data_IF_831605041231
#
_entry.id   IF_831605041231
#
_cell.length_a   1.000
_cell.length_b   1.000
_cell.length_c   1.000
_cell.angle_alpha   90.00
_cell.angle_beta   90.00
_cell.angle_gamma   90.00
#
_symmetry.space_group_name_H-M   'P 1'
#
loop_
_entity.id
_entity.type
_entity.pdbx_description
1 polymer ?
#
# COMPACT_ATOMS: atom_id res chain seq x y z
N UNK A 1 -7.78 32.83 -24.51
CA UNK A 1 -8.81 31.91 -24.25
C UNK A 1 -7.79 30.74 -23.74
N UNK A 2 -7.21 30.16 -22.55
CA UNK A 2 -6.52 29.57 -22.10
C UNK A 2 -7.42 28.07 -22.57
N UNK A 3 -7.08 27.30 -23.38
CA UNK A 3 -7.39 25.71 -23.76
C UNK A 3 -7.33 25.02 -22.67
N UNK A 4 -8.57 24.32 -22.30
CA UNK A 4 -9.14 23.63 -21.24
C UNK A 4 -8.41 22.17 -21.84
N UNK A 5 -7.27 22.35 -22.58
CA UNK A 5 -6.64 20.94 -23.23
C UNK A 5 -5.59 20.40 -21.86
N UNK A 6 -5.69 20.62 -20.61
CA UNK A 6 -5.32 19.57 -20.11
C UNK A 6 -6.39 18.81 -19.60
N UNK A 7 -7.26 18.20 -20.69
CA UNK A 7 -8.10 16.85 -20.07
C UNK A 7 -7.75 15.75 -20.95
N UNK A 8 -6.48 15.45 -19.89
CA UNK A 8 -6.34 14.03 -19.54
C UNK A 8 -6.11 13.30 -21.15
N UNK A 9 -4.74 13.47 -21.29
CA UNK A 9 -3.81 12.64 -22.11
C UNK A 9 -4.02 11.82 -21.26
N UNK A 10 -4.52 10.14 -20.95
CA UNK A 10 -4.04 9.32 -19.71
C UNK A 10 -2.69 8.92 -20.18
N UNK A 11 -2.06 9.37 -18.97
CA UNK A 11 -0.78 9.57 -19.55
C UNK A 11 0.04 8.06 -19.46
N UNK A 12 1.18 7.93 -20.55
CA UNK A 12 1.29 6.44 -21.34
C UNK A 12 1.31 5.16 -20.41
N UNK A 13 1.31 4.18 -20.71
CA UNK A 13 1.59 3.28 -19.74
C UNK A 13 2.86 3.31 -19.00
N UNK A 14 4.07 4.03 -19.94
CA UNK A 14 5.35 4.56 -18.27
C UNK A 14 4.89 4.78 -17.70
N UNK A 15 4.04 6.13 -17.61
CA UNK A 15 4.04 7.07 -16.31
C UNK A 15 3.36 5.99 -14.98
N UNK A 16 2.37 5.46 -15.14
CA UNK A 16 1.64 4.19 -14.64
C UNK A 16 2.34 3.57 -14.09
N UNK A 17 3.27 2.88 -14.67
CA UNK A 17 4.99 2.21 -13.81
C UNK A 17 5.19 2.25 -13.42
N UNK A 18 5.91 4.00 -13.62
CA UNK A 18 6.68 5.08 -12.94
C UNK A 18 6.05 5.48 -10.92
N UNK A 19 4.81 5.50 -11.38
CA UNK A 19 4.01 5.80 -10.14
C UNK A 19 3.79 4.80 -9.59
N UNK A 20 3.38 3.41 -9.38
CA UNK A 20 4.01 2.44 -9.10
C UNK A 20 4.90 1.79 -8.32
N UNK A 21 5.92 1.97 -8.93
CA UNK A 21 7.57 1.99 -8.52
C UNK A 21 7.95 3.08 -7.53
N UNK A 22 7.31 4.29 -7.52
CA UNK A 22 7.36 5.17 -6.85
C UNK A 22 6.64 4.92 -5.56
N UNK A 23 4.99 4.49 -5.48
CA UNK A 23 5.02 3.51 -4.49
C UNK A 23 5.03 2.72 -3.63
N UNK A 24 5.83 1.66 -4.23
CA UNK A 24 6.78 0.64 -4.37
C UNK A 24 7.35 1.09 -3.13
N UNK A 25 8.31 1.80 -3.20
CA UNK A 25 9.55 2.44 -3.11
C UNK A 25 8.91 3.05 -1.88
N UNK A 26 8.01 3.96 -1.40
CA UNK A 26 7.19 3.91 -0.69
C UNK A 26 6.64 3.84 0.74
N UNK A 27 6.24 2.52 0.11
CA UNK A 27 5.58 1.01 0.60
C UNK A 27 6.87 0.30 1.98
N UNK A 28 8.13 0.20 0.95
CA UNK A 28 9.05 -0.54 1.55
C UNK A 28 9.43 0.79 2.51
N UNK A 29 10.12 1.39 2.13
CA UNK A 29 10.22 2.50 3.41
C UNK A 29 9.43 2.86 4.58
N UNK A 30 8.01 3.01 4.46
CA UNK A 30 7.34 3.05 5.78
C UNK A 30 7.22 1.76 6.40
N UNK A 31 7.32 0.61 5.41
CA UNK A 31 7.52 -0.67 6.65
C UNK A 31 8.38 -1.10 7.11
N UNK A 32 9.66 -1.19 6.64
CA UNK A 32 10.89 -0.91 7.01
C UNK A 32 10.87 -0.01 8.52
N UNK A 33 10.70 1.05 8.53
CA UNK A 33 9.98 2.04 9.47
C UNK A 33 8.94 1.40 10.86
N UNK A 34 8.53 1.12 10.12
CA UNK A 34 7.16 0.57 11.07
C UNK A 34 7.44 -0.64 11.48
N UNK A 35 8.17 -1.46 10.85
CA UNK A 35 9.00 -2.93 11.40
C UNK A 35 9.99 -2.32 12.33
N UNK A 36 10.28 -1.50 12.16
CA UNK A 36 11.75 -1.43 13.30
C UNK A 36 11.48 -0.30 14.46
N UNK A 37 10.34 0.10 14.42
CA UNK A 37 9.26 0.70 15.42
C UNK A 37 8.55 -0.75 16.28
N UNK A 38 7.61 -1.01 15.31
CA UNK A 38 7.40 -2.40 16.94
C UNK A 38 8.13 -3.25 16.94
N UNK A 39 9.36 -3.82 16.62
CA UNK A 39 10.13 -4.03 17.36
C UNK A 39 10.69 -3.85 18.82
N UNK A 40 10.76 -2.16 18.75
CA UNK A 40 11.03 -1.42 20.25
C UNK A 40 10.08 -1.25 20.73
N UNK A 41 8.36 -1.52 20.64
CA UNK A 41 7.33 -1.33 21.04
C UNK A 41 6.43 -2.50 21.14
N UNK A 42 7.00 -3.18 21.36
CA UNK A 42 5.99 -4.99 21.09
C UNK A 42 4.77 -4.86 20.06
N UNK A 43 5.19 -4.54 19.15
CA UNK A 43 4.22 -4.75 18.24
C UNK A 43 2.55 -4.06 18.38
N UNK A 44 2.70 -2.83 19.38
CA UNK A 44 1.96 -1.76 19.51
C UNK A 44 1.68 -0.68 18.19
N UNK A 45 2.29 -1.27 16.84
CA UNK A 45 2.05 -0.70 15.67
C UNK A 45 1.60 -1.67 13.99
N UNK A 46 1.06 -2.51 15.36
CA UNK A 46 0.18 -3.82 14.14
C UNK A 46 -0.46 -3.06 12.84
N UNK A 47 -1.05 -2.49 12.66
CA UNK A 47 -1.50 -1.32 11.99
C UNK A 47 -1.35 -0.71 10.84
N UNK A 48 -0.13 0.29 11.21
CA UNK A 48 1.30 0.66 10.19
C UNK A 48 1.90 -0.38 9.87
N UNK A 49 1.83 -1.43 10.12
CA UNK A 49 2.97 -2.45 9.74
C UNK A 49 1.80 -3.45 8.49
N UNK A 50 0.80 -3.94 8.86
CA UNK A 50 -0.42 -3.84 7.89
C UNK A 50 -0.72 -3.23 6.92
N UNK A 51 -0.30 -1.84 6.86
CA UNK A 51 -0.69 -0.18 5.78
C UNK A 51 0.44 -0.55 4.74
N UNK A 52 1.73 -0.65 5.52
CA UNK A 52 2.79 -1.02 4.83
C UNK A 52 2.82 -2.16 4.22
N UNK A 53 2.56 -3.05 4.14
CA UNK A 53 2.42 -4.33 3.74
C UNK A 53 1.57 -4.42 2.62
N UNK A 54 0.41 -4.00 2.92
CA UNK A 54 -0.98 -3.72 1.82
C UNK A 54 -0.51 -2.81 0.88
N UNK A 55 0.84 -1.65 1.12
CA UNK A 55 1.11 -0.77 0.20
C UNK A 55 2.14 -1.49 -0.89
N UNK A 56 3.23 -2.42 -0.20
CA UNK A 56 4.00 -3.24 -0.95
C UNK A 56 3.40 -4.13 -1.84
N UNK A 57 2.05 -4.77 -1.56
CA UNK A 57 1.23 -5.81 -1.98
C UNK A 57 0.53 -5.29 -3.25
N UNK A 58 0.06 -4.35 -2.96
CA UNK A 58 -0.81 -3.42 -4.01
C UNK A 58 -0.04 -2.63 -5.15
N UNK A 59 1.18 -2.12 -4.61
CA UNK A 59 1.97 -2.11 -5.58
C UNK A 59 2.73 -3.22 -6.57
N UNK A 60 2.68 -4.39 -5.94
CA UNK A 60 3.34 -5.22 -6.80
C UNK A 60 2.49 -5.83 -7.57
N UNK A 61 1.49 -6.09 -7.26
CA UNK A 61 0.00 -6.76 -7.42
C UNK A 61 -0.39 -5.80 -8.56
N UNK A 62 -0.46 -4.02 -8.93
CA UNK A 62 -0.48 -3.18 -10.11
C UNK A 62 0.58 -3.40 -11.27
N UNK A 63 2.18 -3.57 -10.57
CA UNK A 63 3.07 -3.62 -11.42
C UNK A 63 2.90 -5.20 -12.10
N UNK A 64 2.75 -5.73 -11.97
CA UNK A 64 2.89 -7.34 -12.32
C UNK A 64 1.28 -7.70 -13.38
N UNK A 65 -0.01 -6.71 -13.00
CA UNK A 65 -0.56 -6.25 -14.05
C UNK A 65 -0.15 -5.77 -15.22
N UNK A 66 0.16 -4.54 -15.01
CA UNK A 66 0.70 -3.59 -15.83
C UNK A 66 2.25 -4.13 -17.29
N UNK A 67 2.92 -4.84 -16.24
CA UNK A 67 4.03 -5.34 -16.85
C UNK A 67 3.29 -6.79 -18.18
N UNK A 68 2.43 -7.22 -17.52
CA UNK A 68 1.42 -8.05 -18.39
C UNK A 68 2.21 -9.85 -17.91
N UNK A 69 2.90 -9.75 -16.20
CA UNK A 69 3.22 -10.57 -16.26
C UNK A 69 2.73 -11.34 -15.30
N UNK A 70 2.19 -12.68 -15.57
CA UNK A 70 1.29 -13.88 -14.79
C UNK A 70 0.05 -13.28 -14.56
N UNK A 71 -0.88 -13.58 -15.14
CA UNK A 71 -2.74 -13.68 -14.79
C UNK A 71 -2.74 -14.05 -13.84
N UNK A 72 -2.36 -14.96 -12.96
CA UNK A 72 -2.68 -15.55 -11.86
C UNK A 72 -1.85 -14.59 -10.32
N UNK A 73 -0.63 -14.25 -10.81
CA UNK A 73 -0.33 -13.32 -9.50
C UNK A 73 -0.53 -11.96 -9.07
N UNK A 74 -1.31 -11.49 -9.87
CA UNK A 74 -1.46 -9.51 -9.82
C UNK A 74 -3.20 -10.16 -8.80
N UNK A 75 -4.06 -10.63 -9.68
CA UNK A 75 -5.40 -10.79 -8.58
C UNK A 75 -4.77 -10.92 -6.91
N UNK A 76 -4.16 -11.99 -6.35
CA UNK A 76 -3.90 -12.81 -5.53
C UNK A 76 -3.01 -11.46 -5.34
N UNK A 77 -1.98 -11.12 -5.21
CA UNK A 77 -1.07 -10.10 -4.91
C UNK A 77 -2.23 -9.13 -4.09
N UNK A 78 -3.19 -8.20 -5.20
CA UNK A 78 -4.37 -7.00 -4.77
C UNK A 78 -5.36 -7.62 -3.81
N UNK A 79 -6.20 -9.10 -3.62
CA UNK A 79 -6.93 -9.53 -2.78
C UNK A 79 -5.81 -9.45 -1.04
N UNK A 80 -4.29 -9.95 -1.52
CA UNK A 80 -3.91 -10.37 -0.22
C UNK A 80 -3.54 -8.95 0.64
N UNK A 81 -3.61 -7.45 -0.52
CA UNK A 81 -3.39 -6.24 -0.01
C UNK A 81 -4.27 -5.79 0.84
N UNK A 82 -5.50 -5.85 -0.05
CA UNK A 82 -6.76 -5.80 0.52
C UNK A 82 -7.13 -6.46 1.98
N UNK A 83 -6.61 -7.62 2.02
CA UNK A 83 -6.84 -8.07 3.47
C UNK A 83 -5.97 -7.41 4.37
N UNK A 84 -4.58 -7.30 4.17
CA UNK A 84 -3.87 -6.38 5.16
C UNK A 84 -4.21 -5.24 5.41
N UNK A 85 -5.11 -4.46 4.32
CA UNK A 85 -5.66 -3.02 4.70
C UNK A 85 -7.00 -3.29 5.59
N UNK A 86 -7.50 -4.35 5.87
CA UNK A 86 -8.82 -4.69 6.40
C UNK A 86 -7.99 -4.73 7.83
N UNK A 87 -7.23 -5.67 7.75
CA UNK A 87 -6.51 -6.08 9.11
C UNK A 87 -6.59 -4.71 10.00
N UNK A 88 -5.41 -3.91 8.96
CA UNK A 88 -4.96 -2.59 9.21
C UNK A 88 -6.22 -1.54 10.02
N UNK A 89 -7.20 -1.55 9.34
CA UNK A 89 -8.61 -0.95 10.09
C UNK A 89 -8.61 -1.53 11.39
N UNK A 90 -9.12 -3.06 11.58
CA UNK A 90 -9.04 -3.76 12.64
C UNK A 90 -8.22 -3.52 13.67
N UNK A 91 -7.17 -3.27 13.72
CA UNK A 91 -5.95 -3.51 14.11
C UNK A 91 -5.60 -2.41 15.16
N UNK A 92 -6.35 -0.63 13.92
CA UNK A 92 -5.78 0.76 14.64
C UNK A 92 -7.63 0.65 15.47
N UNK A 93 -8.26 0.12 15.25
CA UNK A 93 -9.62 0.06 16.11
C UNK A 93 -8.94 -0.29 17.51
N UNK A 94 -8.52 -1.59 18.05
CA UNK A 94 -8.45 -2.20 18.78
C UNK A 94 -7.39 -1.01 19.77
N UNK A 95 -6.44 -0.54 19.31
CA UNK A 95 -5.78 0.27 19.72
C UNK A 95 -6.28 1.07 20.69
N UNK A 96 -6.91 2.04 19.52
CA UNK A 96 -7.35 3.36 20.10
C UNK A 96 -8.55 2.96 21.27
N UNK A 97 -9.27 1.73 21.49
CA UNK A 97 -10.27 1.06 22.63
C UNK A 97 -9.49 1.00 23.78
N UNK A 98 -8.16 0.25 23.90
CA UNK A 98 -7.06 0.04 24.57
C UNK A 98 -6.86 1.72 25.77
N UNK A 99 -6.30 2.56 24.40
CA UNK A 99 -5.79 3.84 25.18
C UNK A 99 -6.93 4.90 25.73
N UNK A 100 -8.09 4.67 25.48
CA UNK A 100 -9.71 5.26 26.24
C UNK A 100 -10.09 4.93 27.29
N UNK A 101 -9.68 3.36 27.87
CA UNK A 101 -10.17 3.03 29.10
C UNK A 101 -8.86 3.10 30.43
N UNK A 102 -7.78 3.86 29.91
CA UNK A 102 -6.50 4.05 30.79
C UNK A 102 -6.43 5.43 31.37
#
# INVERSE_FOLDING_TARGET
MYSLHLALRLPGHPLWVAIWVALLVLGITGLVGAVHWGRRTEWRNTDEILRGAGTVLVSLGMLTFLLGFLSFFGPTLLALALACFVGAFIAGKREQELDDDD
#
